data_IF_575368383646
#
_entry.id   IF_575368383646
#
_cell.length_a   1.000
_cell.length_b   1.000
_cell.length_c   1.000
_cell.angle_alpha   90.00
_cell.angle_beta   90.00
_cell.angle_gamma   90.00
#
_symmetry.space_group_name_H-M   'P 1'
#
loop_
_entity.id
_entity.type
_entity.pdbx_description
1 polymer ?
#
# COMPACT_ATOMS: atom_id res chain seq x y z
N UNK A 1 24.03 30.96 1.17
CA UNK A 1 23.98 29.45 0.66
C UNK A 1 23.17 29.04 1.04
N UNK A 2 22.23 28.42 -0.05
CA UNK A 2 20.49 27.77 0.64
C UNK A 2 21.12 26.49 0.87
N UNK A 3 20.51 25.86 1.38
CA UNK A 3 20.94 23.98 1.59
C UNK A 3 19.39 23.60 1.81
N UNK A 4 19.02 22.60 0.54
CA UNK A 4 17.70 21.70 0.76
C UNK A 4 17.14 21.12 1.73
N UNK A 5 16.63 21.13 3.03
CA UNK A 5 16.69 20.59 4.02
C UNK A 5 15.82 19.14 4.07
N UNK A 6 14.91 19.29 3.06
CA UNK A 6 14.36 17.93 3.14
C UNK A 6 13.66 17.64 1.61
N UNK A 7 13.79 16.98 0.76
CA UNK A 7 13.84 16.61 -0.03
C UNK A 7 12.19 15.19 0.02
N UNK A 8 10.83 15.84 -0.57
CA UNK A 8 10.09 14.88 0.06
C UNK A 8 9.38 14.08 -1.25
N UNK A 9 9.87 14.52 -2.30
CA UNK A 9 9.62 13.80 -3.60
C UNK A 9 8.34 15.00 -4.16
N UNK A 10 7.11 13.70 -5.71
CA UNK A 10 6.17 14.45 -6.14
C UNK A 10 5.20 14.78 -5.26
N UNK A 11 4.88 14.52 -3.97
CA UNK A 11 3.32 15.11 -3.58
C UNK A 11 3.63 16.01 -1.90
N UNK A 12 3.00 17.30 -2.47
CA UNK A 12 3.14 18.02 -1.22
C UNK A 12 2.85 17.41 -0.18
N UNK A 13 3.28 17.80 1.12
CA UNK A 13 3.03 17.54 2.21
C UNK A 13 1.33 17.51 2.56
N UNK A 14 0.87 16.79 2.92
CA UNK A 14 -0.83 16.93 3.70
C UNK A 14 -0.36 17.41 4.76
N UNK A 15 -0.58 19.02 5.16
CA UNK A 15 -0.34 19.47 6.59
C UNK A 15 -1.76 19.53 7.32
N UNK A 16 -1.70 19.51 8.00
CA UNK A 16 -2.92 19.64 9.35
C UNK A 16 -3.27 21.29 9.07
N UNK A 17 -4.27 21.40 9.67
CA UNK A 17 -4.65 22.66 9.96
C UNK A 17 -3.58 23.77 10.65
N UNK A 18 -3.00 22.87 11.16
CA UNK A 18 -2.19 23.71 11.99
C UNK A 18 -0.50 23.68 11.48
N UNK A 19 -0.48 23.36 10.48
CA UNK A 19 0.71 23.20 9.90
C UNK A 19 1.79 22.01 9.82
N UNK A 20 1.04 21.03 10.83
CA UNK A 20 2.17 19.53 11.02
C UNK A 20 1.77 18.33 10.00
N UNK A 21 2.53 17.78 9.58
CA UNK A 21 2.39 16.58 8.86
C UNK A 21 1.83 15.74 9.04
N UNK A 22 0.14 15.81 8.22
CA UNK A 22 -0.70 14.50 8.88
C UNK A 22 0.05 13.18 8.13
N UNK A 23 0.71 12.35 9.03
CA UNK A 23 0.78 11.20 9.10
C UNK A 23 0.19 10.28 9.09
N UNK A 24 -1.24 10.22 9.11
CA UNK A 24 -2.14 9.22 9.04
C UNK A 24 -2.66 8.80 7.67
N UNK A 25 -2.24 7.89 6.73
CA UNK A 25 -2.12 7.40 5.56
C UNK A 25 -0.87 7.29 4.80
N UNK A 26 0.23 7.58 5.58
CA UNK A 26 1.52 7.61 4.90
C UNK A 26 2.08 6.15 4.95
N UNK A 27 1.83 5.67 5.68
CA UNK A 27 2.21 3.83 6.16
C UNK A 27 1.73 3.21 5.00
N UNK A 28 0.23 2.90 4.60
CA UNK A 28 -0.57 2.46 3.48
C UNK A 28 -0.02 2.71 1.97
N UNK A 29 0.68 4.23 1.51
CA UNK A 29 0.78 4.97 0.85
C UNK A 29 2.28 4.11 0.70
N UNK A 30 3.16 4.02 1.26
CA UNK A 30 4.34 3.56 1.42
C UNK A 30 4.00 1.91 0.91
N UNK A 31 3.44 1.46 1.85
CA UNK A 31 3.64 -0.37 1.55
C UNK A 31 3.12 -0.46 -0.28
N UNK A 32 2.12 0.47 -0.15
CA UNK A 32 1.55 0.20 -2.04
C UNK A 32 2.60 0.62 -2.91
N UNK A 33 3.28 1.64 -2.29
CA UNK A 33 4.27 1.85 -3.82
C UNK A 33 5.41 1.19 -3.38
N UNK A 34 5.75 0.78 -2.22
CA UNK A 34 6.87 -0.65 -2.28
C UNK A 34 6.45 -1.63 -3.26
N UNK A 35 5.05 -1.99 -2.83
CA UNK A 35 4.31 -3.34 -3.49
C UNK A 35 4.53 -2.83 -5.27
N UNK A 36 4.29 -1.75 -5.93
CA UNK A 36 4.45 -0.99 -7.39
C UNK A 36 5.94 -1.38 -7.88
N UNK A 37 6.70 -0.90 -7.12
CA UNK A 37 7.97 -0.78 -7.29
C UNK A 37 8.30 -2.19 -7.25
N UNK A 38 8.47 -2.90 -6.39
CA UNK A 38 8.54 -4.53 -6.56
C UNK A 38 7.32 -5.36 -7.14
N UNK A 39 6.57 -5.14 -8.26
CA UNK A 39 5.63 -5.48 -8.17
C UNK A 39 6.12 -7.54 -9.46
N UNK A 40 7.04 -7.47 -9.43
CA UNK A 40 7.54 -8.84 -10.26
C UNK A 40 7.52 -9.77 -9.05
N UNK A 41 7.61 -9.42 -7.93
CA UNK A 41 7.50 -10.81 -6.81
C UNK A 41 8.11 -9.82 -5.81
N UNK A 42 7.30 -9.89 -4.26
CA UNK A 42 8.30 -9.86 -3.43
C UNK A 42 7.50 -10.55 -2.39
N UNK A 43 8.45 -10.66 -0.60
CA UNK A 43 8.09 -10.86 0.59
C UNK A 43 7.66 -9.81 1.45
N UNK A 44 6.88 -10.24 2.60
CA UNK A 44 6.73 -9.15 3.56
C UNK A 44 7.51 -8.47 4.04
N UNK A 45 8.96 -8.99 4.37
CA UNK A 45 9.95 -8.40 4.47
C UNK A 45 10.73 -7.85 3.46
N UNK A 46 10.71 -8.08 2.23
CA UNK A 46 11.15 -6.97 1.25
C UNK A 46 9.76 -5.74 0.83
N UNK A 47 9.04 -5.94 1.23
CA UNK A 47 8.24 -4.53 1.66
C UNK A 47 8.64 -3.72 2.63
N UNK A 48 8.94 -4.94 4.26
CA UNK A 48 9.30 -3.62 5.26
C UNK A 48 10.57 -2.82 4.85
N UNK A 49 11.57 -3.28 4.08
CA UNK A 49 12.84 -2.81 4.38
C UNK A 49 12.79 -1.74 2.86
N UNK A 50 11.77 -2.29 2.16
CA UNK A 50 10.97 -1.14 1.28
C UNK A 50 10.62 0.24 1.74
N UNK A 51 9.73 0.29 2.49
CA UNK A 51 9.39 0.87 2.50
C UNK A 51 9.52 1.92 4.18
N UNK A 52 10.23 0.92 5.13
CA UNK A 52 11.41 1.98 6.54
C UNK A 52 12.23 2.38 5.44
N UNK A 53 13.19 2.03 4.61
CA UNK A 53 14.23 2.58 3.92
C UNK A 53 13.05 4.07 3.38
N UNK A 54 12.86 4.27 2.83
CA UNK A 54 11.75 5.74 2.91
C UNK A 54 11.53 6.57 4.27
N UNK A 55 11.65 6.03 5.21
CA UNK A 55 11.63 6.81 6.35
C UNK A 55 10.32 6.60 6.80
N UNK A 56 9.57 5.37 6.66
CA UNK A 56 8.41 5.06 7.73
C UNK A 56 8.79 3.99 8.61
N UNK A 57 8.08 4.24 9.45
CA UNK A 57 7.97 2.99 10.42
C UNK A 57 6.73 1.89 10.25
N UNK A 58 7.06 1.05 9.38
CA UNK A 58 5.80 0.09 8.98
C UNK A 58 5.95 -1.41 9.66
N UNK A 59 5.05 -1.84 10.59
CA UNK A 59 5.35 -3.46 11.40
C UNK A 59 5.30 -4.11 10.58
N UNK A 60 5.77 -5.24 10.87
CA UNK A 60 5.30 -6.57 10.37
C UNK A 60 3.40 -6.66 9.83
N UNK A 61 3.02 -6.52 11.04
CA UNK A 61 1.98 -6.59 11.09
C UNK A 61 0.64 -6.21 10.02
N UNK A 62 1.30 -4.61 10.09
CA UNK A 62 0.26 -4.00 9.00
C UNK A 62 0.66 -3.91 7.79
N UNK A 63 2.52 -4.76 7.55
CA UNK A 63 2.16 -5.44 6.14
C UNK A 63 1.56 -6.29 5.61
N UNK A 64 1.57 -7.44 6.63
CA UNK A 64 0.61 -8.75 6.43
C UNK A 64 -0.89 -8.48 6.06
N UNK A 65 -1.08 -7.70 6.98
CA UNK A 65 -2.66 -7.54 6.95
C UNK A 65 -3.12 -6.17 5.89
N UNK A 66 -2.15 -5.78 5.60
CA UNK A 66 -2.55 -5.20 4.32
C UNK A 66 -2.80 -6.32 2.93
N UNK A 67 -1.17 -6.67 2.61
CA UNK A 67 -0.92 -8.19 1.55
C UNK A 67 -2.55 -9.16 1.75
N UNK A 68 -2.66 -9.55 2.73
CA UNK A 68 -3.62 -10.01 2.84
C UNK A 68 -4.84 -10.08 2.32
N UNK A 69 -5.22 -8.71 2.57
CA UNK A 69 -7.08 -8.05 1.74
C UNK A 69 -6.55 -7.80 0.87
N UNK A 70 -5.23 -6.95 0.38
CA UNK A 70 -5.02 -7.34 -1.37
C UNK A 70 -4.79 -8.35 -2.43
N UNK A 71 -4.56 -9.50 -1.97
CA UNK A 71 -4.40 -10.93 -2.04
C UNK A 71 -5.88 -11.18 -2.45
N UNK A 72 -6.99 -11.43 -1.32
CA UNK A 72 -8.59 -11.71 -0.93
C UNK A 72 -9.08 -10.63 -2.68
N UNK A 73 -8.93 -9.32 -2.25
CA UNK A 73 -9.41 -8.62 -3.15
C UNK A 73 -8.87 -8.37 -4.88
N UNK A 74 -7.68 -9.84 -4.90
CA UNK A 74 -7.28 -10.02 -6.38
C UNK A 74 -6.20 -8.91 -6.74
N UNK A 75 -5.98 -8.55 -6.06
CA UNK A 75 -4.77 -7.09 -6.21
C UNK A 75 -3.59 -7.51 -6.95
N UNK A 76 -3.41 -8.91 -5.96
CA UNK A 76 -2.06 -9.50 -5.69
C UNK A 76 -2.09 -10.90 -5.54
N UNK A 77 -1.23 -11.90 -6.44
CA UNK A 77 -1.21 -13.33 -6.57
C UNK A 77 -0.59 -13.78 -5.73
N UNK A 78 -0.82 -14.91 -5.11
CA UNK A 78 0.29 -15.60 -4.32
C UNK A 78 1.29 -16.50 -4.96
N UNK A 79 2.14 -16.34 -5.25
CA UNK A 79 3.23 -17.74 -5.60
C UNK A 79 3.54 -18.49 -5.35
N UNK A 80 3.05 -19.83 -5.54
CA UNK A 80 3.59 -20.48 -4.83
C UNK A 80 3.31 -21.14 -3.25
N UNK A 81 4.17 -21.87 -3.23
CA UNK A 81 3.84 -22.72 -0.92
C UNK A 81 5.21 -22.61 -0.64
N UNK A 82 6.24 -21.85 -1.41
CA UNK A 82 7.43 -21.30 -0.98
C UNK A 82 7.10 -20.15 0.00
N UNK A 83 8.35 -20.61 0.74
CA UNK A 83 8.65 -20.45 2.63
C UNK A 83 10.01 -19.39 2.16
N UNK A 84 10.07 -17.96 2.43
CA UNK A 84 8.73 -16.65 2.62
C UNK A 84 8.01 -17.04 1.79
N UNK A 85 6.60 -16.57 1.57
CA UNK A 85 5.43 -16.65 0.50
C UNK A 85 6.07 -15.29 -0.12
N UNK A 86 5.80 -15.60 -1.25
CA UNK A 86 6.04 -14.78 -2.69
C UNK A 86 4.70 -13.96 -3.09
N UNK A 87 4.28 -12.47 -3.51
CA UNK A 87 3.17 -12.49 -4.26
C UNK A 87 3.65 -11.65 -5.39
N UNK A 88 3.12 -11.04 -6.24
CA UNK A 88 2.90 -10.21 -7.64
C UNK A 88 1.92 -9.84 -7.62
N UNK A 89 2.19 -8.19 -7.96
CA UNK A 89 0.79 -7.51 -8.60
C UNK A 89 0.39 -7.83 -9.80
N UNK A 90 -0.56 -8.26 -9.70
CA UNK A 90 -1.50 -8.52 -10.88
C UNK A 90 -1.56 -7.03 -11.80
N UNK A 91 -0.78 -7.45 -13.30
CA UNK A 91 -0.76 -6.10 -14.14
C UNK A 91 -2.33 -5.14 -14.18
N UNK A 92 -2.99 -5.94 -13.91
CA UNK A 92 -4.31 -5.55 -14.67
C UNK A 92 -5.16 -4.84 -13.18
N UNK A 93 -4.07 -5.02 -12.16
CA UNK A 93 -4.86 -4.10 -10.78
C UNK A 93 -3.37 -3.37 -10.18
N UNK A 94 -2.56 -2.62 -11.02
CA UNK A 94 -1.80 -1.41 -10.53
C UNK A 94 -2.40 -0.06 -11.11
N UNK A 95 -3.65 0.19 -10.57
CA UNK A 95 -4.71 0.88 -10.66
C UNK A 95 -4.46 2.54 -10.54
N UNK A 96 -3.12 2.61 -9.76
CA UNK A 96 -2.71 4.15 -9.89
C UNK A 96 -1.94 3.90 -8.58
N UNK A 97 -1.09 5.56 -8.16
CA UNK A 97 -0.64 5.62 -6.86
C UNK A 97 -1.32 6.11 -5.58
N UNK A 98 -2.60 6.05 -5.67
CA UNK A 98 -3.40 6.05 -4.76
C UNK A 98 -3.32 4.52 -4.08
N UNK A 99 -3.24 4.63 -2.78
CA UNK A 99 -3.51 2.88 -2.59
C UNK A 99 -5.01 2.56 -1.90
N UNK A 100 -5.24 1.29 -2.54
CA UNK A 100 -6.83 0.93 -1.74
C UNK A 100 -6.92 0.79 -0.81
N UNK A 101 -8.02 1.67 -0.33
CA UNK A 101 -8.27 1.88 0.96
C UNK A 101 -9.07 0.61 1.81
N UNK A 102 -9.06 0.07 2.76
CA UNK A 102 -9.61 -0.65 3.54
C UNK A 102 -10.07 -0.50 4.32
N UNK A 103 -11.85 -0.45 3.81
CA UNK A 103 -13.47 0.05 4.97
C UNK A 103 -13.29 -0.89 6.40
N UNK A 104 -14.12 0.08 7.31
CA UNK A 104 -13.96 -0.66 8.86
C UNK A 104 -14.94 -2.10 9.07
N UNK A 105 -16.00 -2.01 7.71
CA UNK A 105 -16.60 -3.47 7.15
C UNK A 105 -15.60 -4.72 6.83
N UNK A 106 -14.36 -3.47 6.26
CA UNK A 106 -13.26 -5.02 5.66
C UNK A 106 -13.59 -5.06 3.93
N UNK A 107 -14.21 -3.97 3.64
CA UNK A 107 -14.48 -4.07 2.32
C UNK A 107 -13.33 -2.82 1.61
N UNK A 108 -12.54 -3.29 0.36
CA UNK A 108 -11.58 -2.49 -0.21
C UNK A 108 -12.16 -1.51 -1.50
N UNK A 109 -11.75 -0.04 -1.10
CA UNK A 109 -12.24 0.69 -2.40
C UNK A 109 -11.24 1.25 -2.59
N UNK A 110 -11.08 1.16 -3.79
CA UNK A 110 -9.92 1.55 -4.85
C UNK A 110 -10.12 3.41 -5.18
N UNK A 111 -9.48 3.74 -4.68
CA UNK A 111 -10.05 5.71 -5.10
C UNK A 111 -9.55 6.10 -6.35
N UNK A 112 -8.77 5.36 -7.31
CA UNK A 112 -8.02 5.47 -8.81
C UNK A 112 -9.05 4.98 -9.97
N UNK A 113 -10.07 3.99 -9.19
CA UNK A 113 -10.89 3.48 -10.25
C UNK A 113 -12.48 4.14 -9.54
N UNK A 114 -12.42 4.70 -8.70
CA UNK A 114 -13.64 5.53 -7.76
C UNK A 114 -14.84 4.70 -7.90
N UNK A 115 -14.60 3.29 -6.93
CA UNK A 115 -15.34 1.94 -6.35
C UNK A 115 -14.81 0.69 -5.72
N UNK A 116 -16.07 0.50 -5.29
CA UNK A 116 -15.66 -0.88 -4.19
C UNK A 116 -15.65 -1.71 -4.72
N UNK A 117 -13.87 -2.17 -4.98
CA UNK A 117 -13.70 -3.67 -5.88
C UNK A 117 -13.73 -4.39 -4.83
N UNK A 118 -13.52 -4.96 -3.92
CA UNK A 118 -14.49 -5.98 -3.02
C UNK A 118 -14.72 -5.68 -1.59
N UNK A 119 -15.90 -6.45 -1.73
CA UNK A 119 -17.12 -6.52 -0.40
C UNK A 119 -16.79 -7.99 0.23
N UNK A 120 -16.19 -7.76 1.90
CA UNK A 120 -16.73 -8.64 3.02
C UNK A 120 -17.35 -9.72 3.14
N UNK A 121 -18.78 -8.63 3.06
CA UNK A 121 -20.24 -9.27 3.79
C UNK A 121 -21.01 -9.88 2.46
N UNK A 122 -20.44 -9.71 1.52
CA UNK A 122 -20.96 -10.98 -0.06
C UNK A 122 -21.87 -10.19 -1.47
N UNK A 123 -20.96 -10.54 -2.34
CA UNK A 123 -21.08 -9.81 -3.82
C UNK A 123 -21.51 -8.55 -4.00
N UNK A 124 -20.74 -8.07 -5.20
CA UNK A 124 -21.36 -6.68 -5.57
C UNK A 124 -22.17 -7.71 -6.65
N UNK A 125 -23.32 -7.37 -6.61
CA UNK A 125 -24.27 -8.01 -7.75
C UNK A 125 -23.73 -6.69 -9.21
#
# INVERSE_FOLDING_TARGET
MYTLKKDVGIDAPRVTASGEPVTQGDKRRRIWQSIRILHKGFTYQEIISAASAAGSDVSHEDVRRYVQILSKAKYLKKCGPGRPARYVLMPNRNTGPKPPMIQRNGDVFDPNKNRVVYSREGGAQ
#
